data_IF_828132541197
#
_entry.id   IF_828132541197
#
_cell.length_a   1.000
_cell.length_b   1.000
_cell.length_c   1.000
_cell.angle_alpha   90.00
_cell.angle_beta   90.00
_cell.angle_gamma   90.00
#
_symmetry.space_group_name_H-M   'P 1'
#
loop_
_entity.id
_entity.type
_entity.pdbx_description
1 polymer ?
#
# COMPACT_ATOMS: atom_id res chain seq x y z
N UNK A 1 -8.46 -6.24 14.88
CA UNK A 1 -8.00 -6.88 15.15
C UNK A 1 -6.20 -7.93 14.99
N UNK A 2 -5.41 -6.83 14.68
CA UNK A 2 -4.08 -7.47 14.17
C UNK A 2 -2.95 -7.65 15.29
N UNK A 3 -3.06 -6.64 16.68
CA UNK A 3 -2.17 -6.64 17.74
C UNK A 3 -2.71 -7.17 18.41
N UNK A 4 -3.81 -8.24 18.41
CA UNK A 4 -4.41 -9.27 19.85
C UNK A 4 -3.86 -10.40 19.84
N UNK A 5 -3.85 -11.40 20.71
CA UNK A 5 -3.62 -12.97 20.08
C UNK A 5 -4.99 -13.16 20.14
N UNK A 6 -5.27 -14.46 19.66
CA UNK A 6 -6.88 -15.44 20.25
C UNK A 6 -6.87 -15.51 21.29
N UNK A 7 -5.87 -15.93 21.98
CA UNK A 7 -6.10 -16.10 23.59
C UNK A 7 -6.23 -15.77 24.27
N UNK A 8 -5.44 -14.06 23.99
CA UNK A 8 -6.39 -12.89 24.55
C UNK A 8 -7.33 -13.02 24.51
N UNK A 9 -7.94 -12.59 23.52
CA UNK A 9 -9.35 -13.17 22.96
C UNK A 9 -10.68 -13.92 23.55
N UNK A 10 -9.71 -15.26 23.99
CA UNK A 10 -10.74 -16.13 24.60
C UNK A 10 -10.92 -15.47 26.46
N UNK A 11 -9.57 -15.39 26.81
CA UNK A 11 -9.61 -15.31 27.75
C UNK A 11 -10.30 -14.42 28.10
N UNK A 12 -10.69 -13.13 27.14
CA UNK A 12 -11.46 -11.73 27.79
C UNK A 12 -13.03 -12.40 27.57
N UNK A 13 -13.24 -13.28 26.16
CA UNK A 13 -14.88 -13.95 26.33
C UNK A 13 -15.42 -14.39 27.48
N UNK A 14 -14.45 -15.25 28.11
CA UNK A 14 -14.43 -16.48 29.32
C UNK A 14 -14.79 -15.46 30.82
N UNK A 15 -13.69 -14.45 30.62
CA UNK A 15 -13.52 -13.32 31.75
C UNK A 15 -15.25 -12.54 31.82
N UNK A 16 -15.49 -12.26 30.93
CA UNK A 16 -16.97 -11.61 30.65
C UNK A 16 -18.00 -12.31 30.67
N UNK A 17 -18.17 -13.79 30.71
CA UNK A 17 -19.16 -14.60 29.83
C UNK A 17 -20.01 -14.82 29.22
N UNK A 18 -19.14 -14.28 27.92
CA UNK A 18 -19.55 -13.87 26.66
C UNK A 18 -19.59 -14.74 25.16
N UNK A 19 -20.59 -15.37 25.45
CA UNK A 19 -20.82 -17.29 24.50
C UNK A 19 -20.29 -16.41 23.11
N UNK A 20 -19.47 -17.24 22.34
CA UNK A 20 -19.34 -17.30 20.90
C UNK A 20 -19.06 -18.54 20.17
N UNK A 21 -19.08 -18.24 18.64
CA UNK A 21 -19.40 -19.94 17.91
C UNK A 21 -18.16 -19.89 17.20
N UNK A 22 -17.75 -21.21 17.58
CA UNK A 22 -16.21 -21.66 16.49
C UNK A 22 -17.02 -22.09 15.48
N UNK A 23 -17.01 -21.50 14.17
CA UNK A 23 -16.54 -22.24 13.00
C UNK A 23 -15.45 -23.40 12.62
N UNK A 24 -16.76 -24.99 12.27
CA UNK A 24 -16.18 -25.92 12.47
C UNK A 24 -15.10 -25.99 11.60
N UNK A 25 -15.32 -25.44 10.17
CA UNK A 25 -14.09 -25.19 9.24
C UNK A 25 -13.06 -24.44 9.31
N UNK A 26 -12.89 -23.91 10.80
CA UNK A 26 -11.31 -23.74 10.65
C UNK A 26 -10.66 -24.51 11.66
N UNK A 27 -10.81 -25.71 11.78
CA UNK A 27 -10.33 -27.11 12.09
C UNK A 27 -9.69 -27.85 10.97
N UNK A 28 -10.27 -27.70 9.42
CA UNK A 28 -10.34 -28.65 8.40
C UNK A 28 -8.91 -27.68 7.68
N UNK A 29 -7.91 -28.68 7.03
CA UNK A 29 -7.10 -28.40 6.74
C UNK A 29 -7.44 -27.94 5.00
N UNK A 30 -8.28 -28.24 4.47
CA UNK A 30 -8.43 -27.94 3.00
C UNK A 30 -7.71 -26.87 2.20
N UNK A 31 -7.91 -25.85 3.25
CA UNK A 31 -7.92 -24.41 2.88
C UNK A 31 -6.05 -24.42 3.14
N UNK A 32 -5.62 -24.14 2.28
CA UNK A 32 -4.04 -23.57 2.07
C UNK A 32 -3.59 -22.39 3.33
N UNK A 33 -4.41 -21.67 3.96
CA UNK A 33 -4.31 -20.65 4.91
C UNK A 33 -4.57 -21.84 6.39
N UNK A 34 -5.95 -22.94 6.47
CA UNK A 34 -5.08 -23.41 7.78
C UNK A 34 -4.64 -24.15 7.61
N UNK A 35 -3.71 -25.08 6.40
CA UNK A 35 -2.57 -25.73 6.74
C UNK A 35 -1.43 -24.74 6.79
N UNK A 36 -1.55 -23.76 7.02
CA UNK A 36 -0.09 -22.69 7.24
C UNK A 36 -0.63 -22.77 9.06
N UNK A 37 -1.46 -22.43 9.69
CA UNK A 37 -1.76 -22.41 10.93
C UNK A 37 -1.88 -23.26 11.88
N UNK A 38 -2.26 -24.33 11.17
CA UNK A 38 -2.66 -25.70 12.19
C UNK A 38 -1.43 -26.94 11.86
N UNK A 39 -0.67 -26.70 11.10
CA UNK A 39 0.49 -27.64 10.49
C UNK A 39 1.51 -27.21 10.41
N UNK A 40 1.81 -26.19 9.58
CA UNK A 40 3.31 -25.46 9.70
C UNK A 40 3.55 -24.72 10.76
N UNK A 41 2.84 -23.91 10.97
CA UNK A 41 3.23 -22.86 12.24
C UNK A 41 3.77 -23.86 13.41
N UNK A 42 2.65 -24.97 13.88
CA UNK A 42 3.20 -25.81 14.98
C UNK A 42 4.43 -26.28 15.32
N UNK A 43 4.96 -27.34 13.64
CA UNK A 43 5.82 -27.97 13.27
C UNK A 43 6.87 -26.84 13.83
N UNK A 44 7.11 -26.18 13.10
CA UNK A 44 8.24 -24.86 13.31
C UNK A 44 8.35 -24.52 14.72
N UNK A 45 7.08 -24.07 15.32
CA UNK A 45 7.01 -24.06 16.80
C UNK A 45 7.56 -25.31 17.38
N UNK A 46 7.51 -26.50 17.65
CA UNK A 46 7.67 -27.66 18.08
C UNK A 46 8.93 -28.01 17.83
N UNK A 47 9.04 -28.31 16.54
CA UNK A 47 10.21 -29.15 16.16
C UNK A 47 11.55 -28.35 16.09
N UNK A 48 11.45 -27.22 15.95
CA UNK A 48 12.57 -25.76 15.65
C UNK A 48 12.92 -25.36 16.81
N UNK A 49 11.72 -24.67 17.58
CA UNK A 49 11.86 -24.09 18.90
C UNK A 49 11.53 -22.73 18.71
N UNK A 50 11.24 -22.30 17.22
CA UNK A 50 10.96 -20.57 16.58
C UNK A 50 9.58 -20.61 17.30
N UNK A 51 9.46 -19.13 17.79
CA UNK A 51 7.89 -18.54 18.18
C UNK A 51 8.05 -17.47 16.75
N UNK A 52 7.32 -18.30 15.81
CA UNK A 52 6.80 -17.33 14.66
C UNK A 52 5.75 -16.58 14.81
N UNK A 53 4.67 -16.56 15.67
CA UNK A 53 3.69 -15.61 16.16
C UNK A 53 4.80 -13.89 16.13
N UNK A 54 5.68 -14.14 17.50
CA UNK A 54 6.30 -13.54 17.79
C UNK A 54 6.99 -12.67 16.54
N UNK A 55 8.01 -13.39 15.80
CA UNK A 55 8.88 -12.96 14.53
C UNK A 55 7.25 -11.76 13.92
N UNK A 56 6.79 -12.70 13.53
CA UNK A 56 5.59 -12.02 12.85
C UNK A 56 5.18 -10.90 13.52
N UNK A 57 4.85 -10.85 14.51
CA UNK A 57 4.94 -9.30 15.20
C UNK A 57 5.77 -8.50 15.21
N UNK A 58 7.07 -8.52 15.30
CA UNK A 58 8.25 -8.03 15.72
C UNK A 58 8.39 -7.24 14.41
N UNK A 59 8.52 -8.13 13.20
CA UNK A 59 8.87 -7.44 11.87
C UNK A 59 7.57 -6.55 11.59
N UNK A 60 6.53 -7.01 11.72
CA UNK A 60 5.09 -6.22 11.17
C UNK A 60 5.57 -4.92 11.73
N UNK A 61 5.31 -4.76 13.28
CA UNK A 61 5.87 -3.32 13.81
C UNK A 61 7.17 -2.81 13.43
N UNK A 62 8.28 -3.48 13.21
CA UNK A 62 9.04 -2.62 12.53
C UNK A 62 9.43 -2.47 11.50
N UNK A 63 8.67 -2.75 9.80
CA UNK A 63 7.64 -2.80 8.77
C UNK A 63 6.78 -1.28 8.80
N UNK A 64 5.70 -1.65 9.94
CA UNK A 64 4.73 -0.39 10.11
C UNK A 64 5.53 0.93 10.51
N UNK A 65 6.57 1.01 11.53
CA UNK A 65 7.43 2.52 11.51
C UNK A 65 8.44 2.63 10.55
N UNK A 66 9.03 1.88 9.76
CA UNK A 66 9.45 2.23 8.49
C UNK A 66 8.73 2.95 7.12
N UNK A 67 7.48 2.54 7.46
CA UNK A 67 6.09 2.96 6.43
C UNK A 67 5.65 4.47 6.88
N UNK A 68 5.76 4.27 8.30
CA UNK A 68 4.86 5.74 8.70
C UNK A 68 6.27 6.54 8.89
N UNK A 69 7.41 6.19 8.74
CA UNK A 69 8.47 7.63 8.30
C UNK A 69 8.87 7.81 6.80
N UNK A 70 8.84 6.09 5.94
CA UNK A 70 8.59 6.96 4.56
C UNK A 70 7.09 7.77 3.74
N UNK A 71 6.21 7.37 4.52
CA UNK A 71 5.11 8.27 4.50
C UNK A 71 4.82 9.76 4.58
N UNK A 72 5.63 10.46 5.94
CA UNK A 72 5.63 11.39 6.68
C UNK A 72 7.04 12.42 5.30
N UNK A 73 7.70 11.81 5.48
CA UNK A 73 9.02 12.33 4.24
C UNK A 73 8.18 12.45 2.88
N UNK A 74 7.40 11.64 2.02
CA UNK A 74 7.04 11.56 1.40
C UNK A 74 5.84 12.97 0.88
N UNK A 75 5.04 12.99 2.28
CA UNK A 75 4.36 13.91 2.29
C UNK A 75 4.76 15.05 2.83
N UNK A 76 5.47 15.21 3.42
CA UNK A 76 5.94 16.61 4.00
C UNK A 76 7.09 17.03 3.19
N UNK A 77 8.03 16.50 2.37
CA UNK A 77 9.13 16.75 1.85
C UNK A 77 8.79 17.02 0.09
N UNK A 78 8.57 16.16 -0.32
CA UNK A 78 7.60 15.80 -1.98
C UNK A 78 7.27 16.54 -2.46
N UNK A 79 5.57 16.26 -1.54
CA UNK A 79 4.38 16.46 -1.87
C UNK A 79 4.05 18.03 -1.74
N UNK A 80 4.90 18.92 -0.62
CA UNK A 80 4.63 20.22 -0.56
C UNK A 80 5.46 20.88 -1.95
N UNK A 81 6.94 20.35 -2.33
CA UNK A 81 7.19 20.67 -3.81
C UNK A 81 7.07 20.09 -4.65
N UNK A 82 5.92 19.54 -4.88
CA UNK A 82 5.26 19.14 -6.04
C UNK A 82 3.97 20.93 -6.23
N UNK A 83 4.07 21.45 -6.59
CA UNK A 83 3.11 22.49 -7.08
C UNK A 83 2.13 21.52 -7.47
N UNK A 84 0.92 21.12 -6.98
CA UNK A 84 -0.14 20.51 -7.26
C UNK A 84 -1.54 21.39 -7.64
N UNK A 85 -1.59 21.59 -9.04
CA UNK A 85 -2.35 22.74 -9.69
C UNK A 85 -4.07 22.08 -9.24
N UNK A 86 -4.67 22.53 -8.03
CA UNK A 86 -6.05 21.90 -7.50
C UNK A 86 -6.82 23.05 -7.74
N UNK A 87 -6.11 24.35 -7.58
CA UNK A 87 -7.19 24.93 -7.68
C UNK A 87 -9.03 25.00 -7.89
N UNK A 88 -9.05 24.40 -9.31
CA UNK A 88 -10.65 24.35 -10.02
C UNK A 88 -10.64 22.82 -9.92
N UNK A 89 -10.12 21.71 -9.51
CA UNK A 89 -10.91 20.68 -9.62
C UNK A 89 -10.23 19.58 -8.26
N UNK A 90 -11.01 19.57 -7.08
CA UNK A 90 -10.68 18.88 -6.57
C UNK A 90 -9.89 17.10 -6.68
N UNK A 91 -10.41 15.90 -8.00
CA UNK A 91 -10.69 15.05 -8.30
C UNK A 91 -9.48 15.71 -9.48
N UNK A 92 -8.43 16.26 -9.55
CA UNK A 92 -7.64 16.44 -10.32
C UNK A 92 -6.16 16.66 -9.74
N UNK A 93 -5.02 15.82 -10.03
CA UNK A 93 -3.58 16.33 -9.43
C UNK A 93 -2.89 16.03 -10.74
N UNK A 94 -2.06 17.52 -11.02
CA UNK A 94 -0.66 17.69 -11.65
C UNK A 94 0.27 18.00 -11.47
N UNK A 95 1.64 17.47 -11.99
CA UNK A 95 3.17 17.56 -11.37
C UNK A 95 3.72 18.18 -12.50
N UNK A 96 4.68 19.29 -12.66
CA UNK A 96 5.36 19.52 -13.79
C UNK A 96 6.46 18.34 -13.81
N UNK A 97 7.02 18.07 -15.08
CA UNK A 97 7.23 16.86 -15.46
C UNK A 97 8.87 17.36 -15.32
N UNK A 98 9.23 18.53 -15.47
CA UNK A 98 10.94 19.14 -15.16
C UNK A 98 10.38 18.79 -13.56
N UNK A 99 9.92 19.76 -12.64
CA UNK A 99 10.18 19.29 -11.06
C UNK A 99 10.06 17.73 -10.45
N UNK A 100 9.30 17.00 -11.20
CA UNK A 100 8.60 15.51 -11.11
C UNK A 100 10.32 14.57 -11.62
N UNK A 101 11.15 14.92 -12.55
CA UNK A 101 12.66 15.06 -13.24
C UNK A 101 13.61 15.28 -12.43
N UNK A 102 13.50 16.47 -11.76
CA UNK A 102 14.57 17.09 -10.57
C UNK A 102 14.50 16.15 -9.39
N UNK A 103 12.66 16.17 -8.68
CA UNK A 103 12.59 15.32 -7.27
C UNK A 103 13.46 13.80 -7.57
N UNK A 104 12.92 13.17 -9.04
CA UNK A 104 13.57 11.47 -9.40
C UNK A 104 14.80 11.57 -9.70
N UNK A 105 15.32 12.38 -10.24
CA UNK A 105 17.06 12.74 -9.86
C UNK A 105 17.50 13.00 -9.10
N UNK A 106 17.25 13.85 -7.91
CA UNK A 106 17.82 14.16 -6.52
C UNK A 106 17.36 13.08 -5.64
N UNK A 107 16.20 12.41 -5.47
CA UNK A 107 15.51 11.96 -4.32
C UNK A 107 15.03 10.15 -5.07
N UNK A 108 14.87 9.97 -6.25
CA UNK A 108 14.48 8.12 -6.50
C UNK A 108 15.79 8.17 -7.73
N UNK A 109 16.48 8.80 -7.99
CA UNK A 109 17.66 8.38 -9.14
C UNK A 109 18.26 6.91 -8.47
N UNK A 110 18.19 6.00 -8.83
CA UNK A 110 18.52 4.56 -8.40
C UNK A 110 17.60 3.72 -7.53
N UNK A 111 16.44 4.53 -7.26
CA UNK A 111 15.50 4.60 -6.00
C UNK A 111 14.15 4.37 -6.33
N UNK A 112 14.26 2.87 -7.92
CA UNK A 112 12.99 2.49 -7.88
C UNK A 112 11.48 2.90 -6.58
N UNK A 113 11.71 2.42 -5.65
CA UNK A 113 11.22 2.15 -4.52
C UNK A 113 10.49 3.77 -3.78
N UNK A 114 11.17 4.37 -4.06
CA UNK A 114 10.72 5.80 -3.51
C UNK A 114 9.77 6.56 -5.02
N UNK A 115 10.45 6.60 -5.96
CA UNK A 115 8.89 6.31 -6.46
C UNK A 115 7.56 5.58 -6.47
N UNK A 116 8.22 4.05 -6.48
CA UNK A 116 6.70 3.45 -6.14
C UNK A 116 6.24 3.98 -5.04
N UNK A 117 6.30 4.54 -3.87
CA UNK A 117 6.19 4.94 -2.72
C UNK A 117 5.31 6.65 -2.87
N UNK A 118 6.06 7.06 -3.37
CA UNK A 118 5.11 8.76 -3.95
C UNK A 118 4.00 8.05 -4.63
N UNK A 119 4.28 6.86 -5.82
CA UNK A 119 2.46 7.01 -6.84
C UNK A 119 1.40 6.33 -5.48
N UNK A 120 2.37 5.83 -4.57
CA UNK A 120 1.28 4.80 -3.80
C UNK A 120 0.20 6.08 -2.55
N UNK A 121 1.41 6.85 -2.13
CA UNK A 121 0.90 8.05 -1.17
C UNK A 121 -0.10 8.81 -1.91
N UNK A 122 0.43 9.32 -3.62
CA UNK A 122 -0.43 10.26 -4.61
C UNK A 122 -1.74 9.37 -4.39
N UNK A 123 -2.15 7.84 -4.65
CA UNK A 123 -3.20 7.05 -4.78
C UNK A 123 -4.34 7.29 -3.70
N UNK A 124 -3.39 7.03 -2.22
CA UNK A 124 -4.46 6.99 -1.47
C UNK A 124 -4.55 8.48 -1.17
N UNK A 125 -4.44 9.52 -1.30
CA UNK A 125 -4.29 11.08 -1.25
C UNK A 125 -5.89 10.99 -1.97
N UNK A 126 -5.77 10.77 -2.82
CA UNK A 126 -6.94 10.21 -4.04
C UNK A 126 -8.31 9.97 -3.49
N UNK A 127 -8.11 8.44 -3.17
CA UNK A 127 -8.83 7.93 -3.44
C UNK A 127 -9.39 7.21 -2.18
N UNK A 128 -8.74 7.19 -0.78
CA UNK A 128 -8.65 7.59 0.73
C UNK A 128 -8.16 5.66 0.55
N UNK A 129 -7.38 4.80 -0.32
CA UNK A 129 -7.14 3.47 -0.11
C UNK A 129 -6.28 2.97 -1.23
N UNK A 130 -5.56 2.08 -1.08
CA UNK A 130 -4.10 2.03 -2.12
C UNK A 130 -4.94 0.15 -2.16
N UNK A 131 -5.91 -0.08 -1.38
CA UNK A 131 -6.36 -1.63 -1.65
C UNK A 131 -6.68 -2.67 -2.55
N UNK A 132 -7.26 -1.27 -3.87
CA UNK A 132 -7.88 -1.77 -5.11
C UNK A 132 -6.29 -2.12 -6.33
N UNK A 133 -5.07 -1.71 -5.95
CA UNK A 133 -4.12 -1.20 -6.80
C UNK A 133 -3.22 -2.62 -6.45
N UNK A 134 -2.66 -3.15 -7.85
CA UNK A 134 -1.91 -4.15 -8.05
C UNK A 134 -0.40 -3.54 -7.71
N UNK A 135 1.11 -4.09 -6.79
CA UNK A 135 2.21 -4.02 -7.54
C UNK A 135 2.37 -3.90 -9.67
N UNK A 136 1.78 -4.62 -10.14
CA UNK A 136 2.07 -4.16 -11.53
C UNK A 136 1.07 -2.99 -12.05
N UNK A 137 0.17 -2.65 -11.53
CA UNK A 137 -0.54 -1.36 -11.64
C UNK A 137 0.42 -0.25 -11.45
N UNK A 138 1.42 -0.09 -10.20
CA UNK A 138 2.55 0.50 -9.89
C UNK A 138 3.50 0.73 -10.97
N UNK A 139 4.29 -0.73 -10.90
CA UNK A 139 5.01 -0.76 -12.21
C UNK A 139 4.34 -0.16 -13.98
N UNK A 140 3.66 -0.33 -13.77
CA UNK A 140 3.16 0.81 -15.27
C UNK A 140 3.12 2.13 -15.03
N UNK A 141 2.32 2.49 -14.38
CA UNK A 141 2.65 3.92 -13.59
C UNK A 141 3.88 4.52 -13.80
N UNK A 142 4.94 4.18 -12.74
CA UNK A 142 6.20 4.08 -12.54
C UNK A 142 6.76 3.95 -14.00
N UNK A 143 6.90 3.05 -15.10
CA UNK A 143 7.23 3.05 -16.44
C UNK A 143 6.76 4.46 -17.28
N UNK A 144 4.96 4.62 -17.01
CA UNK A 144 4.66 5.61 -17.60
C UNK A 144 5.54 7.21 -17.48
N UNK A 145 5.66 7.49 -15.66
CA UNK A 145 6.45 8.18 -15.72
C UNK A 145 7.61 8.67 -15.89
N UNK A 146 9.07 7.54 -15.98
CA UNK A 146 10.26 7.16 -16.55
C UNK A 146 10.24 7.68 -17.39
N UNK A 147 8.82 6.65 -19.00
CA UNK A 147 9.93 7.16 -20.40
C UNK A 147 8.71 8.47 -20.84
N UNK A 148 8.78 9.47 -19.80
CA UNK A 148 8.01 10.57 -20.02
C UNK A 148 7.39 11.24 -21.33
N UNK A 149 6.67 9.61 -22.07
CA UNK A 149 6.42 10.24 -23.46
C UNK A 149 5.06 10.89 -23.47
N UNK A 150 5.05 11.98 -23.84
CA UNK A 150 3.74 13.22 -23.67
C UNK A 150 2.30 12.23 -24.33
N UNK A 151 1.57 12.39 -24.38
CA UNK A 151 -0.02 12.60 -24.62
C UNK A 151 0.20 11.02 -23.98
N UNK A 152 0.74 10.58 -23.50
CA UNK A 152 0.65 8.91 -23.25
C UNK A 152 -0.32 8.91 -21.67
N UNK A 153 -1.26 8.03 -21.81
CA UNK A 153 -2.14 7.43 -20.87
C UNK A 153 -2.54 6.41 -20.67
N UNK A 154 -2.22 5.95 -19.05
CA UNK A 154 -3.10 4.37 -18.50
C UNK A 154 -4.31 4.76 -17.46
N UNK A 155 -5.43 4.33 -17.87
CA UNK A 155 -6.70 4.17 -16.93
C UNK A 155 -6.61 2.41 -15.86
N UNK A 156 -6.50 2.75 -15.00
CA UNK A 156 -6.34 1.94 -14.02
C UNK A 156 -7.35 2.15 -12.91
N UNK A 157 -8.66 1.11 -12.46
CA UNK A 157 -9.40 1.26 -11.47
C UNK A 157 -10.08 2.65 -10.78
N UNK A 158 -10.20 3.41 -11.98
CA UNK A 158 -11.20 4.51 -12.22
C UNK A 158 -10.73 5.56 -12.20
N UNK A 159 -8.88 5.77 -11.92
CA UNK A 159 -8.15 6.69 -11.97
C UNK A 159 -7.49 6.50 -13.73
N UNK A 160 -7.53 8.07 -14.13
CA UNK A 160 -6.40 8.13 -15.55
C UNK A 160 -5.34 8.72 -14.91
N UNK A 161 -3.86 8.17 -15.21
CA UNK A 161 -2.73 8.37 -15.20
C UNK A 161 -2.33 8.64 -16.48
N UNK A 162 -1.56 10.12 -16.59
CA UNK A 162 -1.08 10.32 -18.29
C UNK A 162 -0.19 11.49 -18.12
N UNK A 163 0.56 11.71 -19.33
CA UNK A 163 1.45 13.17 -19.46
C UNK A 163 0.65 13.57 -20.33
N UNK A 164 0.71 15.28 -20.43
CA UNK A 164 0.13 16.24 -21.33
C UNK A 164 0.48 17.32 -20.99
N UNK A 165 1.09 17.97 -21.74
CA UNK A 165 2.17 19.61 -21.85
C UNK A 165 2.65 19.69 -20.85
N UNK A 166 4.36 18.46 -20.38
CA UNK A 166 5.05 18.36 -20.12
C UNK A 166 4.86 18.33 -17.96
N UNK A 167 3.47 17.75 -18.13
CA UNK A 167 2.94 17.86 -16.58
C UNK A 167 2.21 16.16 -16.46
N UNK A 168 3.05 15.56 -15.35
CA UNK A 168 2.14 13.88 -15.23
C UNK A 168 0.99 14.34 -14.09
N UNK A 169 -0.27 13.65 -14.22
CA UNK A 169 -1.48 14.26 -13.98
C UNK A 169 -2.04 12.97 -13.61
N UNK A 170 -2.92 13.02 -12.39
CA UNK A 170 -4.05 11.73 -12.18
C UNK A 170 -5.03 12.64 -12.06
N UNK A 171 -6.31 11.93 -12.91
CA UNK A 171 -7.67 12.23 -12.37
C UNK A 171 -8.37 11.07 -12.17
N UNK A 172 -9.59 11.40 -11.59
CA UNK A 172 -10.73 10.10 -11.48
C UNK A 172 -11.63 10.09 -13.29
N UNK A 173 -11.32 9.28 -14.10
CA UNK A 173 -11.35 8.53 -15.57
C UNK A 173 -13.42 8.55 -15.41
N UNK A 174 -13.91 9.47 -15.82
CA UNK A 174 -15.34 9.70 -16.14
C UNK A 174 -15.40 9.65 -18.17
N UNK A 175 -16.41 8.28 -17.82
CA UNK A 175 -16.59 7.12 -18.54
C UNK A 175 -17.09 8.24 -20.17
N UNK A 176 -17.60 9.12 -19.72
CA UNK A 176 -18.80 9.90 -20.30
C UNK A 176 -17.79 11.60 -20.54
N UNK A 177 -16.90 11.65 -21.06
CA UNK A 177 -16.50 13.02 -21.60
C UNK A 177 -15.50 12.39 -22.85
#
# INVERSE_FOLDING_TARGET
MIDIYKKEVLEYLEKNNISYVEDSTNSENDYTRNKIRNVIFPYIENEMGYNLQKSFITLSNTIREEEAFLDDYIKEIILKKCNFDNENNPKYISINMEKLTDIYEYYFKNKKGMLKRFIITLIEDITGSFKDFSNTNIEDITTLILKNVGNKKIIINGLEFGIKNKRFYVSKYNKYN
#
